data_IF_586927716737
#
_entry.id   IF_586927716737
#
_cell.length_a   1.000
_cell.length_b   1.000
_cell.length_c   1.000
_cell.angle_alpha   90.00
_cell.angle_beta   90.00
_cell.angle_gamma   90.00
#
_symmetry.space_group_name_H-M   'P 1'
#
loop_
_entity.id
_entity.type
_entity.pdbx_description
1 polymer ?
#
# COMPACT_ATOMS: atom_id res chain seq x y z
N UNK A 1 16.01 -4.82 8.54
CA UNK A 1 14.58 -4.59 9.15
C UNK A 1 13.57 -4.39 8.80
N UNK A 2 12.68 -4.68 9.42
CA UNK A 2 11.10 -4.00 8.27
C UNK A 2 10.20 -3.61 9.47
N UNK A 3 10.27 -4.04 10.35
CA UNK A 3 9.38 -3.35 11.49
C UNK A 3 9.65 -1.71 11.32
N UNK A 4 8.36 -1.10 11.02
CA UNK A 4 8.67 0.59 11.49
C UNK A 4 8.72 1.11 9.83
N UNK A 5 9.05 0.16 9.40
CA UNK A 5 9.40 1.04 7.33
C UNK A 5 8.01 0.70 6.40
N UNK A 6 8.06 1.26 5.53
CA UNK A 6 6.72 1.91 4.87
C UNK A 6 6.47 1.08 3.54
N UNK A 7 5.60 0.06 3.34
CA UNK A 7 5.38 -0.45 2.22
C UNK A 7 4.32 0.50 1.15
N UNK A 8 4.86 0.79 -0.19
CA UNK A 8 4.06 1.31 -0.52
C UNK A 8 3.60 0.50 -1.63
N UNK A 9 2.38 0.01 -2.03
CA UNK A 9 1.78 -1.15 -3.16
C UNK A 9 0.96 -0.12 -4.24
N UNK A 10 1.56 -0.46 -5.47
CA UNK A 10 1.06 -0.22 -6.45
C UNK A 10 0.05 -1.37 -7.01
N UNK A 11 -1.25 -1.37 -6.99
CA UNK A 11 -2.69 -2.48 -7.45
C UNK A 11 -2.57 -2.63 -6.26
N UNK A 12 -3.88 -2.09 -5.61
CA UNK A 12 -5.03 -2.88 -4.38
C UNK A 12 -5.51 -3.77 -4.98
N UNK A 13 -5.02 -4.55 -5.24
CA UNK A 13 -6.10 -6.11 -5.44
C UNK A 13 -5.85 -7.04 -4.75
N UNK A 14 -6.56 -8.49 -5.41
CA UNK A 14 -6.39 -9.61 -4.90
C UNK A 14 -4.25 -9.37 -4.02
N UNK A 15 -3.55 -9.23 -4.96
CA UNK A 15 -1.98 -9.46 -4.45
C UNK A 15 -1.71 -8.62 -3.52
N UNK A 16 -2.15 -7.15 -3.82
CA UNK A 16 -1.79 -6.24 -2.92
C UNK A 16 -2.41 -6.05 -1.32
N UNK A 17 -3.58 -6.85 -1.43
CA UNK A 17 -4.45 -7.25 -0.05
C UNK A 17 -4.09 -7.98 0.83
N UNK A 18 -3.14 -9.21 0.00
CA UNK A 18 -2.35 -10.03 0.18
C UNK A 18 -1.39 -9.81 0.93
N UNK A 19 -0.52 -8.81 0.40
CA UNK A 19 0.86 -8.14 0.71
C UNK A 19 0.77 -7.39 2.10
N UNK A 20 -0.55 -6.26 1.76
CA UNK A 20 -1.06 -5.96 3.45
C UNK A 20 -1.07 -6.44 4.57
N UNK A 21 -1.79 -7.66 4.18
CA UNK A 21 -1.83 -8.66 5.60
C UNK A 21 -0.23 -9.22 6.29
N UNK A 22 0.41 -9.42 5.41
CA UNK A 22 1.81 -9.80 5.55
C UNK A 22 2.84 -8.55 5.74
N UNK A 23 2.34 -7.48 5.14
CA UNK A 23 3.33 -6.71 6.18
C UNK A 23 2.96 -5.81 7.33
N UNK A 24 1.51 -5.69 7.60
CA UNK A 24 1.28 -6.15 9.06
C UNK A 24 1.65 -7.04 9.90
N UNK A 25 1.96 -8.27 9.72
CA UNK A 25 2.62 -9.03 10.88
C UNK A 25 4.01 -8.51 10.92
N UNK A 26 4.99 -7.73 10.54
CA UNK A 26 6.06 -7.23 10.37
C UNK A 26 6.13 -5.73 10.63
N UNK A 27 4.69 -5.43 11.16
CA UNK A 27 4.46 -3.88 12.28
C UNK A 27 5.17 -3.14 11.26
N UNK A 28 4.77 -2.89 9.47
CA UNK A 28 5.02 -1.71 8.64
C UNK A 28 4.02 -1.18 8.40
N UNK A 29 4.25 0.04 7.96
CA UNK A 29 3.22 0.87 7.23
C UNK A 29 3.10 0.42 6.32
N UNK A 30 1.76 0.91 5.84
CA UNK A 30 1.16 0.53 4.16
C UNK A 30 0.11 1.26 3.57
N UNK A 31 0.81 2.01 2.74
CA UNK A 31 0.04 2.83 1.78
C UNK A 31 -0.26 2.56 0.02
N UNK A 32 -1.32 2.43 -0.37
CA UNK A 32 -1.75 1.90 -1.36
C UNK A 32 -2.44 2.69 -2.85
N UNK A 33 -1.96 2.21 -3.89
CA UNK A 33 -2.60 2.83 -5.27
C UNK A 33 -3.59 1.82 -5.73
N UNK A 34 -4.98 2.81 -6.29
CA UNK A 34 -6.06 1.68 -6.61
C UNK A 34 -6.61 2.54 -7.69
N UNK A 35 -6.65 2.38 -8.97
CA UNK A 35 -8.08 3.08 -9.91
C UNK A 35 -9.04 3.62 -9.85
N UNK A 36 -9.75 2.79 -8.86
CA UNK A 36 -11.00 2.61 -8.04
C UNK A 36 -10.75 2.55 -6.69
N UNK A 37 -11.28 3.60 -6.02
CA UNK A 37 -10.97 3.86 -4.40
C UNK A 37 -12.34 3.34 -3.63
N UNK A 38 -13.04 4.00 -4.56
CA UNK A 38 -14.73 3.81 -4.02
C UNK A 38 -15.09 2.28 -3.64
N UNK A 39 -14.58 1.60 -4.56
CA UNK A 39 -14.79 -0.15 -4.54
C UNK A 39 -13.86 -1.00 -3.26
N UNK A 40 -13.66 0.12 -2.25
CA UNK A 40 -12.37 -0.57 -1.47
C UNK A 40 -12.23 -0.25 -0.20
N UNK A 41 -12.37 -0.94 1.02
CA UNK A 41 -12.27 -0.72 2.36
C UNK A 41 -10.76 -0.53 2.55
N UNK A 42 -10.02 0.36 3.27
CA UNK A 42 -8.91 1.18 3.52
C UNK A 42 -8.61 0.23 4.76
N UNK A 43 -9.17 -0.68 5.21
CA UNK A 43 -9.25 -1.39 5.88
C UNK A 43 -7.52 -1.88 6.30
N UNK A 44 -6.64 -1.07 7.71
CA UNK A 44 -4.94 -1.11 7.79
C UNK A 44 -4.22 -0.50 6.86
N UNK A 45 -4.80 0.10 5.57
CA UNK A 45 -3.72 0.46 5.24
C UNK A 45 -3.63 2.34 5.67
N UNK A 46 -2.11 3.09 6.35
CA UNK A 46 -2.23 4.56 6.27
C UNK A 46 -3.00 5.45 5.05
N UNK A 47 -2.84 5.08 3.83
CA UNK A 47 -3.05 5.96 2.76
C UNK A 47 -4.00 4.43 1.59
N UNK A 48 -4.86 5.00 1.19
CA UNK A 48 -5.51 4.42 0.28
C UNK A 48 -5.76 5.54 -1.06
N UNK A 49 -5.53 5.28 -1.88
CA UNK A 49 -5.59 6.89 -3.06
C UNK A 49 -5.33 6.43 -4.86
N UNK A 50 -6.02 7.38 -5.16
CA UNK A 50 -5.85 7.41 -7.05
C UNK A 50 -4.40 6.99 -7.49
N UNK A 51 -4.40 6.60 -8.66
CA UNK A 51 -3.25 7.00 -9.81
C UNK A 51 -2.27 8.37 -9.28
N UNK A 52 -2.95 9.46 -9.28
CA UNK A 52 -2.56 10.89 -8.93
C UNK A 52 -1.98 10.93 -7.73
N UNK A 53 -1.81 10.31 -7.10
CA UNK A 53 -1.39 10.38 -5.08
C UNK A 53 0.03 9.42 -5.34
N UNK A 54 0.75 9.15 -7.19
CA UNK A 54 2.09 7.99 -7.07
C UNK A 54 3.12 8.64 -6.66
N UNK A 55 3.47 10.30 -6.70
CA UNK A 55 4.20 10.67 -6.37
C UNK A 55 4.42 10.93 -4.35
N UNK A 56 3.42 10.92 -4.16
CA UNK A 56 2.83 11.02 -2.80
C UNK A 56 3.90 9.09 -1.97
N UNK A 57 2.84 8.70 -2.82
CA UNK A 57 3.01 7.12 -1.97
C UNK A 57 4.93 7.07 -2.63
N UNK A 58 5.63 7.43 -3.66
CA UNK A 58 7.12 6.96 -3.72
C UNK A 58 7.60 8.35 -2.57
N UNK A 59 7.24 8.87 -2.05
CA UNK A 59 8.24 9.77 -1.03
C UNK A 59 7.77 8.88 0.16
N UNK A 60 6.96 8.96 0.18
CA UNK A 60 6.74 7.94 2.10
C UNK A 60 7.04 6.62 1.86
N UNK A 61 7.52 5.59 0.85
CA UNK A 61 7.89 3.62 0.87
C UNK A 61 9.04 4.02 0.96
N UNK A 62 9.27 3.44 2.15
CA UNK A 62 10.84 2.34 1.93
C UNK A 62 10.95 1.38 0.97
N UNK A 63 9.64 0.67 0.42
CA UNK A 63 10.00 -0.43 -0.05
C UNK A 63 8.38 -0.15 -1.32
N UNK A 64 8.99 -0.60 -2.52
CA UNK A 64 7.93 -0.41 -3.51
C UNK A 64 6.86 -1.75 -3.85
N UNK A 65 6.23 -2.23 -3.90
CA UNK A 65 5.82 -3.34 -4.57
C UNK A 65 4.94 -3.00 -6.08
N UNK A 66 5.03 -3.40 -6.98
CA UNK A 66 4.70 -3.52 -8.18
C UNK A 66 3.56 -4.62 -8.45
N UNK A 67 1.82 -4.61 -8.41
CA UNK A 67 0.98 -5.90 -8.71
C UNK A 67 0.07 -5.10 -9.47
N UNK A 68 0.22 -4.34 -10.00
CA UNK A 68 -0.97 -3.85 -11.08
C UNK A 68 -1.71 -5.20 -12.23
#
# INVERSE_FOLDING_TARGET
ELAGKTLGILGYGRIGQALVRRARAFDMDVCAIRRDVRSSAADGLSLLAGPDALDEVLRRADYLAVTL
#
